data_IF_034969596328
#
_entry.id   IF_034969596328
#
_cell.length_a   1.000
_cell.length_b   1.000
_cell.length_c   1.000
_cell.angle_alpha   90.00
_cell.angle_beta   90.00
_cell.angle_gamma   90.00
#
_symmetry.space_group_name_H-M   'P 1'
#
loop_
_entity.id
_entity.type
_entity.pdbx_description
1 polymer ?
#
# COMPACT_ATOMS: atom_id res chain seq x y z
N UNK A 1 -1.06 -11.94 59.77
CA UNK A 1 -2.06 -11.87 58.96
C UNK A 1 -1.30 -11.69 57.66
N UNK A 2 -0.84 -12.65 56.58
CA UNK A 2 0.22 -12.30 55.64
C UNK A 2 -0.68 -11.38 54.57
N UNK A 3 -0.87 -10.65 53.94
CA UNK A 3 -1.64 -10.01 53.02
C UNK A 3 -0.53 -10.37 51.49
N UNK A 4 -1.36 -11.00 50.52
CA UNK A 4 -1.03 -11.56 49.28
C UNK A 4 -1.30 -10.47 48.59
N UNK A 5 -0.16 -9.84 48.17
CA UNK A 5 -0.31 -8.73 47.01
C UNK A 5 -0.48 -9.18 45.45
N UNK A 6 -1.35 -9.10 44.74
CA UNK A 6 -1.80 -9.70 43.82
C UNK A 6 -1.65 -8.51 42.92
N UNK A 7 -0.65 -8.88 42.16
CA UNK A 7 0.12 -8.19 40.93
C UNK A 7 -0.93 -8.41 39.93
N UNK A 8 -2.06 -7.71 39.14
CA UNK A 8 -2.21 -7.78 38.14
C UNK A 8 -1.62 -6.86 36.71
N UNK A 9 -1.01 -7.93 36.18
CA UNK A 9 -0.46 -7.65 34.66
C UNK A 9 -1.60 -7.48 33.82
N UNK A 10 -1.21 -6.06 33.56
CA UNK A 10 -2.34 -5.93 32.25
C UNK A 10 -1.65 -6.16 31.41
N UNK A 11 -1.74 -7.22 30.49
CA UNK A 11 -1.12 -7.37 29.06
C UNK A 11 -2.03 -6.82 27.97
N UNK A 12 -1.29 -5.37 27.89
CA UNK A 12 -2.25 -4.40 27.10
C UNK A 12 -2.13 -5.40 26.21
N UNK A 13 -2.47 -6.06 24.80
CA UNK A 13 -2.49 -6.48 23.54
C UNK A 13 -2.38 -5.30 22.76
N UNK A 14 -1.43 -4.74 22.15
CA UNK A 14 -1.00 -3.79 21.25
C UNK A 14 -1.63 -4.42 19.99
N UNK A 15 -2.99 -4.46 19.97
CA UNK A 15 -3.75 -4.64 17.96
C UNK A 15 -2.65 -3.76 17.27
N UNK A 16 -1.24 -4.75 16.85
CA UNK A 16 -0.29 -4.62 15.61
C UNK A 16 -1.25 -4.57 13.98
N UNK A 17 -1.82 -3.95 14.16
CA UNK A 17 -2.52 -3.92 12.47
C UNK A 17 -1.38 -4.65 11.76
N UNK A 18 -1.52 -5.81 11.32
CA UNK A 18 -0.76 -6.83 10.69
C UNK A 18 -0.77 -5.83 9.08
N UNK A 19 0.58 -5.09 9.32
CA UNK A 19 0.96 -4.59 7.73
C UNK A 19 2.17 -5.05 7.06
N UNK A 20 1.85 -5.30 6.01
CA UNK A 20 3.52 -5.86 5.15
C UNK A 20 3.74 -4.63 4.50
N UNK A 21 4.90 -4.40 4.75
CA UNK A 21 5.51 -3.06 4.02
C UNK A 21 6.10 -3.81 2.68
N UNK A 22 5.67 -2.94 1.37
CA UNK A 22 6.30 -3.88 0.43
C UNK A 22 7.65 -3.77 0.24
N UNK A 23 8.08 -4.43 -0.49
CA UNK A 23 9.82 -5.18 -1.10
C UNK A 23 10.00 -5.44 -2.24
N UNK A 24 10.85 -5.40 -3.18
CA UNK A 24 11.04 -5.99 -4.33
C UNK A 24 11.23 -7.55 -4.31
N UNK A 25 12.01 -7.86 -3.06
CA UNK A 25 12.15 -9.81 -2.97
C UNK A 25 10.94 -10.18 -2.39
N UNK A 26 10.04 -9.64 -1.85
CA UNK A 26 8.75 -9.94 -0.36
C UNK A 26 7.27 -10.09 -1.50
N UNK A 27 7.21 -11.11 -2.07
CA UNK A 27 5.93 -11.28 -2.65
C UNK A 27 4.61 -11.65 -1.90
N UNK A 28 3.70 -11.06 -2.02
CA UNK A 28 2.29 -11.85 -0.99
C UNK A 28 2.30 -12.80 -1.31
N UNK A 29 1.28 -14.02 0.00
CA UNK A 29 1.59 -14.70 -0.55
C UNK A 29 -0.62 -15.03 0.21
N UNK A 30 -0.90 -16.25 0.22
CA UNK A 30 -2.82 -16.40 0.75
C UNK A 30 -2.40 -16.57 1.93
N UNK A 31 -1.73 -16.68 2.53
CA UNK A 31 -1.47 -16.58 4.25
C UNK A 31 -1.92 -15.13 4.57
N UNK A 32 -1.37 -14.47 3.74
CA UNK A 32 -1.62 -12.72 4.14
C UNK A 32 -2.83 -11.81 4.27
N UNK A 33 -4.29 -12.82 3.47
CA UNK A 33 -5.27 -12.34 3.39
C UNK A 33 -5.87 -13.05 4.60
N UNK A 34 -6.35 -11.96 5.55
CA UNK A 34 -6.74 -12.86 7.07
C UNK A 34 -8.24 -12.14 6.97
N UNK A 35 -8.46 -10.98 6.31
CA UNK A 35 -10.43 -10.79 6.38
C UNK A 35 -11.16 -11.65 5.84
N UNK A 36 -12.82 -11.34 6.39
CA UNK A 36 -13.60 -12.34 5.76
C UNK A 36 -14.34 -11.89 4.84
N UNK A 37 -14.34 -13.09 3.93
CA UNK A 37 -14.99 -12.50 2.41
C UNK A 37 -16.32 -11.21 2.60
N UNK A 38 -15.88 -10.32 1.93
CA UNK A 38 -16.97 -9.26 1.90
C UNK A 38 -17.46 -9.45 0.50
N UNK A 39 -19.00 -10.40 0.45
CA UNK A 39 -20.10 -10.13 -0.13
C UNK A 39 -20.59 -8.86 -1.17
N UNK A 40 -20.11 -7.98 -0.22
CA UNK A 40 -20.61 -6.51 -0.94
C UNK A 40 -19.90 -5.84 -1.96
N UNK A 41 -18.95 -6.86 -2.58
CA UNK A 41 -18.04 -6.16 -3.63
C UNK A 41 -18.59 -7.07 -4.77
N UNK A 42 -19.13 -7.72 -5.01
CA UNK A 42 -19.64 -8.42 -6.07
C UNK A 42 -19.02 -9.80 -5.93
N UNK A 43 -19.74 -11.08 -6.85
CA UNK A 43 -20.12 -12.11 -6.28
C UNK A 43 -18.89 -12.91 -7.05
N UNK A 44 -18.41 -12.07 -8.59
CA UNK A 44 -17.43 -12.53 -9.52
C UNK A 44 -15.93 -12.40 -8.74
N UNK A 45 -15.78 -11.41 -7.95
CA UNK A 45 -14.39 -10.89 -7.15
C UNK A 45 -14.27 -12.42 -6.05
N UNK A 46 -12.75 -13.01 -6.44
CA UNK A 46 -12.12 -13.74 -6.09
C UNK A 46 -11.58 -13.69 -4.71
N UNK A 47 -10.91 -12.24 -4.30
CA UNK A 47 -10.02 -11.82 -3.53
C UNK A 47 -10.09 -10.56 -4.02
N UNK A 48 -9.67 -9.81 -2.65
CA UNK A 48 -9.59 -8.50 -2.39
C UNK A 48 -8.29 -7.79 -1.43
N UNK A 49 -7.33 -7.04 -2.34
CA UNK A 49 -6.16 -6.15 -2.24
C UNK A 49 -6.39 -5.50 -1.43
N UNK A 50 -6.03 -4.96 0.23
CA UNK A 50 -6.34 -3.50 0.41
C UNK A 50 -4.57 -3.06 0.64
N UNK A 51 -4.23 -2.21 -0.05
CA UNK A 51 -3.20 -1.78 0.12
C UNK A 51 -3.20 -0.09 -0.20
N UNK A 52 -2.06 0.92 0.40
CA UNK A 52 -1.91 1.76 -0.28
C UNK A 52 -0.77 2.44 1.01
N UNK A 53 -0.47 3.50 1.36
CA UNK A 53 -0.04 4.47 1.63
C UNK A 53 0.01 4.65 3.20
N UNK A 54 1.27 4.50 4.18
CA UNK A 54 1.38 5.70 5.54
C UNK A 54 2.28 6.30 4.95
N UNK A 55 2.31 7.78 5.84
CA UNK A 55 3.57 8.85 5.87
C UNK A 55 3.73 8.94 7.08
N UNK A 56 4.77 9.70 7.43
CA UNK A 56 5.18 10.09 8.11
C UNK A 56 6.27 11.98 7.95
N UNK A 57 5.79 12.62 9.01
CA UNK A 57 6.89 13.72 8.83
C UNK A 57 7.62 14.31 9.85
N UNK A 58 8.74 14.49 9.67
CA UNK A 58 9.47 15.59 10.70
C UNK A 58 9.57 16.92 10.32
N UNK A 59 9.60 18.32 10.27
CA UNK A 59 9.25 19.46 10.16
C UNK A 59 10.39 20.37 11.44
N UNK A 60 11.26 21.37 10.90
CA UNK A 60 11.74 22.08 11.67
C UNK A 60 10.55 22.89 12.17
N UNK A 61 11.12 23.80 13.38
CA UNK A 61 9.95 24.96 14.39
C UNK A 61 10.42 26.12 12.51
N UNK A 62 11.26 26.16 12.51
CA UNK A 62 12.17 27.25 11.71
C UNK A 62 11.58 27.17 9.61
N UNK A 63 10.46 28.18 9.71
CA UNK A 63 9.84 27.82 7.86
C UNK A 63 10.94 27.68 6.80
N UNK A 64 12.03 27.86 6.86
CA UNK A 64 13.13 27.99 5.82
C UNK A 64 14.26 26.34 6.17
N UNK A 65 13.94 25.86 7.50
CA UNK A 65 14.57 24.98 7.88
C UNK A 65 13.79 23.49 7.82
N UNK A 66 14.38 22.18 7.46
CA UNK A 66 14.03 20.83 6.64
C UNK A 66 13.06 20.44 6.93
N UNK A 67 12.09 20.17 6.04
CA UNK A 67 11.29 18.84 6.03
C UNK A 67 11.25 17.48 5.60
N UNK A 68 11.25 16.32 6.25
CA UNK A 68 11.80 15.43 5.39
C UNK A 68 10.40 14.51 6.00
N UNK A 69 9.74 13.98 4.96
CA UNK A 69 8.46 13.36 4.80
C UNK A 69 9.37 12.01 4.24
N UNK A 70 8.23 10.71 4.83
CA UNK A 70 8.28 9.28 4.40
C UNK A 70 6.80 8.89 3.99
N UNK A 71 7.49 7.70 3.09
CA UNK A 71 6.68 7.25 2.24
C UNK A 71 6.35 5.85 2.59
N UNK A 72 5.78 5.33 2.60
CA UNK A 72 6.01 3.83 2.69
C UNK A 72 4.81 3.00 2.22
N UNK A 73 4.69 2.04 1.53
CA UNK A 73 3.50 1.50 0.40
C UNK A 73 3.53 -0.12 1.46
N UNK A 74 1.98 -0.18 1.70
CA UNK A 74 1.22 -0.87 2.91
C UNK A 74 0.91 -1.76 2.38
N UNK A 75 0.43 -3.10 2.87
CA UNK A 75 -0.36 -4.22 2.37
C UNK A 75 -1.46 -4.28 3.95
N UNK A 76 -2.51 -4.23 3.94
CA UNK A 76 -3.58 -4.41 4.93
C UNK A 76 -4.00 -5.90 5.23
N UNK A 77 -3.31 -7.07 5.96
CA UNK A 77 -4.17 -8.46 6.26
C UNK A 77 -5.01 -8.20 6.53
N UNK A 78 -5.40 -7.77 7.48
CA UNK A 78 -6.76 -7.97 8.36
C UNK A 78 -8.01 -7.35 7.59
N UNK A 79 -7.71 -6.28 6.31
CA UNK A 79 -8.90 -5.84 5.31
C UNK A 79 -8.80 -6.18 4.10
N UNK A 80 -7.48 -7.73 3.55
CA UNK A 80 -7.28 -7.93 2.68
C UNK A 80 -8.22 -9.64 3.09
N UNK A 81 -8.94 -9.36 2.35
CA UNK A 81 -9.71 -11.12 1.94
C UNK A 81 -9.79 -12.12 0.48
N UNK A 82 -9.93 -13.48 0.50
CA UNK A 82 -9.74 -14.52 -0.08
C UNK A 82 -11.14 -15.32 0.01
N UNK A 83 -11.04 -16.37 -1.34
CA UNK A 83 -12.92 -16.94 -1.13
C UNK A 83 -11.53 -18.35 -1.43
N UNK A 84 -10.96 -19.01 -0.81
CA UNK A 84 -10.27 -20.10 -0.49
C UNK A 84 -10.23 -21.61 -1.58
N UNK A 85 -12.09 -21.44 -1.87
CA UNK A 85 -12.50 -22.35 -3.06
C UNK A 85 -12.59 -21.57 -4.60
N UNK A 86 -11.65 -20.39 -4.68
CA UNK A 86 -11.66 -19.94 -6.04
C UNK A 86 -10.17 -19.23 -6.43
N UNK A 87 -9.57 -19.46 -4.89
CA UNK A 87 -7.91 -18.86 -5.47
C UNK A 87 -6.48 -20.00 -6.44
N UNK A 88 -6.08 -18.98 -7.00
CA UNK A 88 -4.87 -19.73 -7.25
C UNK A 88 -3.73 -18.59 -7.69
N UNK A 89 -2.73 -18.96 -8.06
CA UNK A 89 -1.18 -18.59 -8.70
C UNK A 89 -1.64 -17.46 -8.67
N UNK A 90 -2.67 -17.58 -10.45
CA UNK A 90 -2.65 -16.63 -10.84
C UNK A 90 -3.56 -15.33 -10.76
N UNK A 91 -4.82 -15.82 -9.62
CA UNK A 91 -5.46 -14.63 -8.72
C UNK A 91 -4.61 -14.26 -8.01
N UNK A 92 -3.29 -15.05 -7.35
CA UNK A 92 -2.43 -14.10 -6.05
C UNK A 92 -1.66 -13.55 -6.95
N UNK A 93 -1.06 -13.63 -8.62
CA UNK A 93 -0.37 -12.52 -9.01
C UNK A 93 -1.22 -11.19 -9.49
N UNK A 94 -2.33 -11.35 -9.80
CA UNK A 94 -3.37 -10.27 -9.80
C UNK A 94 -3.44 -9.20 -8.43
N UNK A 95 -4.07 -10.03 -7.49
CA UNK A 95 -3.54 -8.87 -6.32
C UNK A 95 -2.01 -8.54 -5.95
N UNK A 96 -1.11 -9.34 -5.84
CA UNK A 96 0.43 -8.87 -6.05
C UNK A 96 0.38 -7.30 -6.81
N UNK A 97 -0.05 -7.23 -7.95
CA UNK A 97 0.03 -5.99 -9.00
C UNK A 97 -1.00 -5.10 -8.55
N UNK A 98 -2.07 -5.29 -7.70
CA UNK A 98 -2.84 -3.77 -6.92
C UNK A 98 -1.36 -3.40 -5.94
N UNK A 99 -0.54 -4.00 -5.14
CA UNK A 99 0.86 -4.16 -4.36
C UNK A 99 1.50 -3.35 -5.23
N UNK A 100 1.94 -3.92 -6.14
CA UNK A 100 2.71 -3.00 -7.06
C UNK A 100 2.45 -1.56 -7.55
N UNK A 101 1.23 -1.80 -8.27
CA UNK A 101 0.46 -0.39 -8.61
C UNK A 101 0.74 0.82 -7.44
N UNK A 102 0.64 0.29 -6.13
CA UNK A 102 0.42 1.45 -5.22
C UNK A 102 2.25 1.76 -4.81
N UNK A 103 3.03 0.96 -5.02
CA UNK A 103 4.47 1.40 -4.66
C UNK A 103 4.76 1.96 -6.16
N UNK A 104 4.37 2.09 -6.85
CA UNK A 104 4.59 2.69 -7.81
C UNK A 104 4.04 4.56 -7.54
N UNK A 105 3.29 4.55 -7.23
CA UNK A 105 2.33 5.76 -6.72
C UNK A 105 3.35 6.39 -5.61
N UNK A 106 3.55 5.49 -4.50
CA UNK A 106 4.52 5.61 -3.97
C UNK A 106 5.98 6.36 -4.37
N UNK A 107 6.80 5.71 -5.21
CA UNK A 107 7.66 6.21 -6.36
C UNK A 107 7.34 7.55 -6.77
N UNK A 108 6.15 7.46 -7.48
CA UNK A 108 6.08 9.01 -7.78
C UNK A 108 5.67 10.11 -6.81
N UNK A 109 4.99 9.60 -5.66
CA UNK A 109 5.08 10.80 -4.34
C UNK A 109 6.44 11.24 -3.75
N UNK A 110 7.51 9.92 -3.46
CA UNK A 110 8.90 10.17 -3.07
C UNK A 110 9.86 11.21 -3.97
N UNK A 111 9.39 11.24 -5.48
CA UNK A 111 9.67 11.49 -6.85
C UNK A 111 9.85 13.41 -6.57
N UNK A 112 8.37 13.42 -6.16
CA UNK A 112 7.60 14.80 -6.34
C UNK A 112 8.31 15.43 -4.83
N UNK A 113 8.19 14.95 -3.88
CA UNK A 113 8.48 15.49 -2.39
C UNK A 113 10.21 15.83 -2.96
N UNK A 114 10.91 14.81 -3.30
CA UNK A 114 12.22 15.00 -3.71
C UNK A 114 13.13 16.47 -4.68
N UNK A 115 11.78 16.50 -5.49
CA UNK A 115 11.87 17.52 -6.57
C UNK A 115 11.22 19.48 -5.56
N UNK A 116 10.88 19.02 -4.54
CA UNK A 116 9.97 20.35 -4.35
C UNK A 116 9.31 20.62 -3.11
N UNK A 117 10.22 19.58 -2.48
CA UNK A 117 9.97 19.62 -0.88
C UNK A 117 11.18 19.84 -0.26
N UNK A 118 11.82 20.71 0.34
CA UNK A 118 13.29 21.32 1.13
C UNK A 118 13.03 21.33 2.41
N UNK A 119 12.05 22.55 2.58
CA UNK A 119 11.35 23.18 3.72
C UNK A 119 10.27 23.15 4.31
N UNK A 120 10.18 23.25 5.66
CA UNK A 120 8.55 23.30 6.10
C UNK A 120 7.76 24.13 5.30
N UNK A 121 8.50 24.96 4.82
CA UNK A 121 7.86 26.06 4.02
C UNK A 121 7.12 25.26 2.56
N UNK A 122 7.50 24.58 1.91
CA UNK A 122 7.55 23.92 1.09
C UNK A 122 6.74 22.83 1.46
N UNK A 123 6.83 21.81 2.24
CA UNK A 123 5.94 20.94 2.80
C UNK A 123 4.84 21.82 3.01
N UNK A 124 4.36 22.94 3.90
CA UNK A 124 2.77 23.28 4.48
C UNK A 124 2.77 24.13 2.91
N UNK A 125 3.61 24.56 1.73
CA UNK A 125 2.95 24.96 1.02
C UNK A 125 2.20 23.98 -0.13
N UNK A 126 2.85 22.79 -0.79
CA UNK A 126 2.56 21.83 -1.57
C UNK A 126 2.34 20.49 -1.10
N UNK A 127 2.58 19.74 -0.19
CA UNK A 127 2.15 18.49 0.16
C UNK A 127 1.26 17.94 -0.07
N UNK A 128 -0.27 18.54 0.43
CA UNK A 128 -1.29 17.97 0.74
C UNK A 128 -1.67 18.25 -1.24
N UNK A 129 -1.82 19.43 -1.77
CA UNK A 129 -2.44 19.05 -3.17
C UNK A 129 -1.61 17.90 -3.92
N UNK A 130 -0.06 18.19 -4.10
CA UNK A 130 0.78 17.19 -4.61
C UNK A 130 0.18 15.43 -4.14
N UNK A 131 -0.11 15.59 -3.21
CA UNK A 131 -0.26 14.06 -2.22
C UNK A 131 -2.21 13.51 -2.53
N UNK A 132 -2.76 14.62 -2.83
CA UNK A 132 -4.39 14.55 -3.12
C UNK A 132 -4.04 14.42 -4.67
N UNK A 133 -3.37 15.38 -5.34
CA UNK A 133 -3.45 14.58 -6.92
C UNK A 133 -3.08 13.00 -7.31
N UNK A 134 -1.96 12.71 -6.50
CA UNK A 134 -1.48 11.60 -6.68
C UNK A 134 -2.03 10.20 -6.47
N UNK A 135 -3.37 10.95 -5.07
CA UNK A 135 -4.18 9.78 -4.76
C UNK A 135 -5.19 9.37 -5.54
N UNK A 136 -5.77 10.51 -6.28
CA UNK A 136 -6.83 10.42 -7.14
C UNK A 136 -6.28 9.64 -8.19
N UNK A 137 -4.96 9.91 -8.92
CA UNK A 137 -4.37 9.23 -10.03
C UNK A 137 -4.20 7.45 -9.97
N UNK A 138 -4.19 7.43 -8.67
CA UNK A 138 -3.50 5.66 -8.21
C UNK A 138 -5.00 5.30 -8.15
N UNK A 139 -6.15 6.04 -7.44
CA UNK A 139 -7.43 5.52 -7.18
C UNK A 139 -8.00 4.87 -8.84
N UNK A 140 -7.89 5.80 -9.93
CA UNK A 140 -8.03 5.86 -11.36
C UNK A 140 -7.86 4.49 -11.52
N UNK A 141 -6.05 4.33 -11.86
CA UNK A 141 -5.61 3.58 -12.13
C UNK A 141 -5.58 1.35 -12.09
N UNK A 142 -5.65 2.09 -10.64
CA UNK A 142 -6.32 0.56 -9.75
C UNK A 142 -7.50 0.45 -10.48
N UNK A 143 -8.87 0.80 -10.55
CA UNK A 143 -9.90 0.80 -11.02
C UNK A 143 -9.96 0.16 -12.93
N UNK A 144 -8.91 1.43 -13.38
CA UNK A 144 -8.81 0.94 -14.63
C UNK A 144 -7.47 -0.38 -15.21
N UNK A 145 -6.84 -0.54 -14.19
CA UNK A 145 -6.39 -2.02 -14.02
C UNK A 145 -7.48 -3.34 -13.95
N UNK A 146 -8.35 -2.95 -12.92
CA UNK A 146 -9.53 -4.57 -12.54
C UNK A 146 -10.06 -4.12 -13.95
N UNK A 147 -10.66 -3.52 -14.56
CA UNK A 147 -11.38 -3.27 -15.22
C UNK A 147 -11.01 -3.83 -17.04
N UNK A 148 -9.87 -3.08 -17.09
CA UNK A 148 -9.33 -4.23 -18.54
C UNK A 148 -8.99 -5.75 -18.01
N UNK A 149 -8.43 -5.70 -16.82
CA UNK A 149 -7.89 -7.29 -16.46
C UNK A 149 -9.64 -7.93 -16.63
N UNK A 150 -10.64 -7.68 -15.85
CA UNK A 150 -11.89 -7.84 -15.81
C UNK A 150 -11.15 -8.80 -14.40
N UNK A 151 -10.90 -8.18 -13.60
CA UNK A 151 -10.54 -8.84 -12.03
C UNK A 151 -9.49 -10.01 -12.79
N UNK A 152 -8.40 -9.71 -13.25
CA UNK A 152 -7.44 -10.93 -13.76
C UNK A 152 -8.44 -12.10 -14.16
N UNK A 153 -9.39 -11.77 -14.92
CA UNK A 153 -10.18 -13.08 -15.80
C UNK A 153 -9.86 -12.59 -17.29
N UNK A 154 -9.31 -11.63 -17.61
CA UNK A 154 -8.41 -11.24 -19.29
C UNK A 154 -7.25 -11.11 -19.05
N UNK A 155 -6.77 -12.60 -19.49
CA UNK A 155 -5.13 -13.02 -19.28
C UNK A 155 -4.37 -12.30 -20.51
N UNK A 156 -4.41 -11.75 -21.56
CA UNK A 156 -3.79 -11.34 -22.39
C UNK A 156 -3.96 -10.08 -21.86
N UNK A 157 -4.73 -8.87 -21.21
CA UNK A 157 -4.70 -7.59 -20.29
C UNK A 157 -3.36 -7.90 -19.17
N UNK A 158 -3.68 -8.93 -18.57
CA UNK A 158 -3.17 -9.53 -17.29
C UNK A 158 -1.83 -9.33 -17.57
N UNK A 159 -1.14 -9.85 -18.74
CA UNK A 159 0.00 -10.33 -19.04
C UNK A 159 0.49 -8.26 -19.46
N UNK A 160 -0.17 -7.86 -20.26
CA UNK A 160 0.12 -6.73 -20.79
C UNK A 160 0.27 -6.08 -19.87
N UNK A 161 -0.37 -5.92 -18.25
CA UNK A 161 0.11 -4.79 -17.32
C UNK A 161 0.90 -5.48 -16.62
N UNK A 162 1.24 -6.74 -16.44
CA UNK A 162 2.61 -7.08 -15.69
C UNK A 162 3.45 -7.06 -16.04
N UNK A 163 3.77 -6.53 -17.43
CA UNK A 163 4.58 -6.57 -17.96
C UNK A 163 4.57 -4.24 -17.83
N UNK A 164 4.11 -3.91 -17.77
CA UNK A 164 3.77 -2.65 -17.68
C UNK A 164 4.10 -1.93 -15.97
N UNK A 165 3.93 -3.01 -15.23
CA UNK A 165 4.01 -2.71 -14.01
C UNK A 165 5.08 -2.97 -13.20
N UNK A 166 5.93 -3.60 -14.09
CA UNK A 166 7.16 -3.95 -13.62
C UNK A 166 8.40 -3.37 -14.60
N UNK A 167 8.25 -2.87 -15.63
CA UNK A 167 8.38 -1.44 -16.49
C UNK A 167 8.69 0.20 -15.59
N UNK A 168 7.43 0.13 -15.33
CA UNK A 168 7.17 1.50 -14.33
C UNK A 168 7.68 1.10 -12.90
N UNK A 169 8.24 -0.08 -12.12
CA UNK A 169 8.97 0.25 -11.44
C UNK A 169 10.58 0.08 -11.03
N UNK A 170 10.78 -0.40 -12.55
CA UNK A 170 12.09 -0.12 -12.83
C UNK A 170 12.57 1.35 -12.77
N UNK A 171 11.66 2.17 -13.99
CA UNK A 171 12.26 3.14 -14.12
C UNK A 171 11.81 4.09 -13.31
N UNK A 172 11.26 3.71 -11.79
CA UNK A 172 11.40 4.83 -10.62
C UNK A 172 11.85 3.88 -9.67
N UNK A 173 12.90 2.98 -9.87
CA UNK A 173 13.80 2.72 -9.37
C UNK A 173 14.99 3.15 -8.21
N UNK A 174 15.32 4.57 -8.88
CA UNK A 174 15.88 5.51 -7.76
C UNK A 174 15.15 5.72 -6.47
N UNK A 175 13.67 5.95 -6.96
CA UNK A 175 12.55 6.67 -5.92
C UNK A 175 11.94 5.21 -4.41
N UNK A 176 12.57 4.30 -4.69
CA UNK A 176 12.22 3.11 -4.45
C UNK A 176 12.86 3.82 -2.50
N UNK A 177 11.50 3.10 -1.71
CA UNK A 177 12.52 3.18 0.19
C UNK A 177 13.58 2.54 -0.02
N UNK A 178 14.67 2.95 1.08
CA UNK A 178 15.68 2.39 0.89
C UNK A 178 15.86 0.88 1.95
#
# INVERSE_FOLDING_TARGET
MKGVLLVLLLISSILWSQRIEWKEDKKLVWSNFKSKINNQRGKDIVAYTHCGWAYSVIKSSNPKGEAKVTIETIFNEDKSWKDDKRINDYVLNHEQKHFDIAEIFARKIRKEIAEKIKTTSDYDKYFQTLYNRIVKDYKNFQALYDGVTEHGMNKEKQAEYDTLISNELEQLKNFQKP
#
